data_IF_893437682854
#
_entry.id   IF_893437682854
#
_cell.length_a   1.000
_cell.length_b   1.000
_cell.length_c   1.000
_cell.angle_alpha   90.00
_cell.angle_beta   90.00
_cell.angle_gamma   90.00
#
_symmetry.space_group_name_H-M   'P 1'
#
loop_
_entity.id
_entity.type
_entity.pdbx_description
1 polymer ?
#
# COMPACT_ATOMS: atom_id res chain seq x y z
N UNK A 1 23.93 35.29 3.25
CA UNK A 1 23.32 34.62 3.82
C UNK A 1 23.04 33.16 2.97
N UNK A 2 23.93 32.26 2.70
CA UNK A 2 24.38 30.91 1.85
C UNK A 2 22.58 29.74 2.67
N UNK A 3 21.93 29.72 1.43
CA UNK A 3 20.36 28.86 1.82
C UNK A 3 20.39 28.03 2.86
N UNK A 4 20.37 28.17 4.52
CA UNK A 4 20.42 26.94 5.15
C UNK A 4 19.55 25.78 4.89
N UNK A 5 17.85 26.47 3.83
CA UNK A 5 17.04 25.76 3.61
C UNK A 5 17.08 24.37 2.53
N UNK A 6 18.29 24.67 2.01
CA UNK A 6 18.62 23.62 1.02
C UNK A 6 19.21 22.04 1.83
N UNK A 7 19.76 22.72 2.92
CA UNK A 7 20.65 21.34 3.68
C UNK A 7 19.65 20.44 4.58
N UNK A 8 18.46 21.15 4.77
CA UNK A 8 17.61 20.49 5.60
C UNK A 8 16.52 19.83 5.00
N UNK A 9 16.40 20.67 4.07
CA UNK A 9 15.00 20.56 2.88
C UNK A 9 15.18 19.19 2.44
N UNK A 10 16.14 18.89 1.30
CA UNK A 10 16.55 17.56 0.96
C UNK A 10 16.77 16.75 1.85
N UNK A 11 17.17 16.44 2.36
CA UNK A 11 17.29 14.75 3.46
C UNK A 11 15.76 14.28 4.03
N UNK A 12 14.98 15.82 4.21
CA UNK A 12 13.25 15.29 4.69
C UNK A 12 12.79 14.96 3.86
N UNK A 13 12.89 15.55 2.57
CA UNK A 13 12.38 14.78 0.97
C UNK A 13 12.40 13.88 0.73
N UNK A 14 13.78 13.47 0.60
CA UNK A 14 14.35 11.65 0.17
C UNK A 14 13.55 11.04 1.40
N UNK A 15 13.27 11.29 3.09
CA UNK A 15 12.86 10.23 3.86
C UNK A 15 11.58 10.30 4.32
N UNK A 16 11.04 11.18 3.38
CA UNK A 16 9.95 11.31 2.83
C UNK A 16 9.21 10.17 1.82
N UNK A 17 10.10 10.43 0.37
CA UNK A 17 9.72 9.53 -0.55
C UNK A 17 10.33 7.83 -0.19
N UNK A 18 11.23 7.89 0.77
CA UNK A 18 11.28 6.36 1.65
C UNK A 18 10.43 5.67 1.85
N UNK A 19 9.90 6.42 3.13
CA UNK A 19 8.63 6.30 4.09
C UNK A 19 7.47 5.84 3.20
N UNK A 20 7.58 6.76 1.89
CA UNK A 20 5.92 6.75 1.07
C UNK A 20 5.81 5.13 0.38
N UNK A 21 7.07 4.64 -0.06
CA UNK A 21 7.40 3.56 -0.61
C UNK A 21 7.46 2.24 0.65
N UNK A 22 8.22 2.64 1.63
CA UNK A 22 8.50 1.88 2.63
C UNK A 22 7.70 1.43 3.50
N UNK A 23 6.55 1.92 3.66
CA UNK A 23 5.68 1.68 4.78
C UNK A 23 4.59 0.51 4.25
N UNK A 24 4.14 0.86 2.96
CA UNK A 24 3.20 -0.16 2.32
C UNK A 24 3.76 -1.60 2.25
N UNK A 25 5.19 -1.65 2.51
CA UNK A 25 5.86 -3.24 2.10
C UNK A 25 6.17 -3.73 3.26
N UNK A 26 5.86 -2.59 4.49
CA UNK A 26 6.63 -3.68 5.85
C UNK A 26 5.22 -3.64 6.51
N UNK A 27 4.03 -2.69 6.39
CA UNK A 27 2.57 -2.60 6.73
C UNK A 27 2.67 -4.40 6.75
N UNK A 28 2.53 -4.57 4.86
CA UNK A 28 1.91 -5.89 4.56
C UNK A 28 2.55 -6.88 4.48
N UNK A 29 3.78 -6.68 4.48
CA UNK A 29 4.82 -7.63 4.47
C UNK A 29 4.67 -8.21 2.92
N UNK A 30 5.29 -7.32 2.14
CA UNK A 30 4.92 -7.41 0.41
C UNK A 30 6.38 -7.07 0.04
N UNK A 31 6.31 -7.50 -1.14
CA UNK A 31 7.71 -7.49 -2.36
C UNK A 31 7.32 -6.20 -3.20
N UNK A 32 5.85 -5.96 -3.57
CA UNK A 32 5.90 -4.22 -4.27
C UNK A 32 4.30 -3.96 -3.65
N UNK A 33 4.14 -2.40 -3.79
CA UNK A 33 3.30 -1.35 -3.73
C UNK A 33 1.89 -2.04 -3.59
N UNK A 34 1.77 -2.35 -5.11
CA UNK A 34 0.04 -3.22 -5.08
C UNK A 34 -0.48 -4.51 -4.28
N UNK A 35 0.83 -4.95 -4.29
CA UNK A 35 0.64 -6.34 -3.57
C UNK A 35 0.28 -6.01 -1.73
N UNK A 36 0.80 -5.01 -1.44
CA UNK A 36 0.47 -4.13 -0.35
C UNK A 36 -0.78 -3.40 -0.38
N UNK A 37 -1.07 -2.87 -1.41
CA UNK A 37 -2.71 -2.21 -1.48
C UNK A 37 -3.63 -3.43 -1.68
N UNK A 38 -3.68 -4.66 -2.30
CA UNK A 38 -4.04 -5.80 -2.50
C UNK A 38 -4.48 -6.46 -1.25
N UNK A 39 -3.66 -6.61 -0.40
CA UNK A 39 -3.54 -7.44 1.01
C UNK A 39 -4.62 -6.73 1.94
N UNK A 40 -3.89 -5.12 2.04
CA UNK A 40 -4.66 -4.57 3.00
C UNK A 40 -6.46 -4.43 2.40
N UNK A 41 -6.41 -4.36 1.05
CA UNK A 41 -8.00 -4.09 0.85
C UNK A 41 -9.10 -5.50 1.32
N UNK A 42 -7.96 -6.36 1.13
CA UNK A 42 -8.67 -7.75 0.99
C UNK A 42 -8.96 -7.86 2.78
N UNK A 43 -8.07 -7.32 3.76
CA UNK A 43 -7.87 -7.40 4.78
C UNK A 43 -9.40 -6.53 5.18
N UNK A 44 -9.18 -5.62 4.98
CA UNK A 44 -10.47 -4.47 4.88
C UNK A 44 -11.97 -5.16 4.62
N UNK A 45 -12.02 -6.14 3.37
CA UNK A 45 -12.64 -6.57 2.60
C UNK A 45 -13.59 -7.66 3.62
N UNK A 46 -12.42 -8.54 3.85
CA UNK A 46 -12.67 -9.77 4.99
C UNK A 46 -13.19 -9.20 6.84
N UNK A 47 -12.56 -7.83 6.97
CA UNK A 47 -13.52 -7.33 7.77
C UNK A 47 -15.12 -6.61 7.97
N UNK A 48 -15.25 -6.25 6.71
CA UNK A 48 -16.57 -5.70 6.38
C UNK A 48 -17.71 -7.08 6.57
N UNK A 49 -17.18 -7.85 5.70
CA UNK A 49 -17.89 -9.53 5.95
C UNK A 49 -18.01 -9.84 7.18
N UNK A 50 -17.40 -9.94 7.89
CA UNK A 50 -17.43 -10.72 9.34
C UNK A 50 -17.33 -9.48 10.86
N UNK A 51 -17.53 -8.44 10.28
CA UNK A 51 -18.25 -7.47 11.45
C UNK A 51 -16.85 -7.43 12.20
N UNK A 52 -16.05 -8.11 12.36
CA UNK A 52 -14.68 -8.00 13.06
C UNK A 52 -13.18 -8.00 12.25
N UNK A 53 -12.07 -7.89 13.19
CA UNK A 53 -11.05 -7.75 12.88
C UNK A 53 -10.29 -9.26 13.33
N UNK A 54 -10.96 -9.72 14.56
CA UNK A 54 -10.53 -10.88 15.38
C UNK A 54 -11.66 -12.34 15.09
N UNK A 55 -11.00 -13.74 15.29
CA UNK A 55 -12.11 -14.60 15.37
C UNK A 55 -11.38 -15.57 14.01
N UNK A 56 -11.92 -16.98 13.86
CA UNK A 56 -11.43 -17.74 13.20
C UNK A 56 -12.23 -17.55 11.79
N UNK A 57 -13.22 -17.58 11.47
CA UNK A 57 -13.95 -16.52 10.67
C UNK A 57 -12.83 -15.50 9.80
N UNK A 58 -12.81 -14.54 10.67
CA UNK A 58 -11.98 -13.42 9.93
C UNK A 58 -10.65 -14.13 9.60
N UNK A 59 -10.21 -15.28 10.34
CA UNK A 59 -8.79 -15.35 9.74
C UNK A 59 -8.60 -16.10 8.93
N UNK A 60 -9.78 -16.93 8.68
CA UNK A 60 -9.96 -17.70 7.51
C UNK A 60 -9.65 -17.31 6.43
N UNK A 61 -11.23 -16.18 6.23
CA UNK A 61 -11.31 -15.17 4.91
C UNK A 61 -10.11 -14.20 4.88
N UNK A 62 -9.47 -13.58 5.48
CA UNK A 62 -8.48 -12.83 5.68
C UNK A 62 -6.95 -13.37 5.42
N UNK A 63 -6.78 -15.07 5.78
CA UNK A 63 -5.88 -15.35 5.52
C UNK A 63 -6.04 -15.97 3.76
N UNK A 64 -7.15 -16.45 3.07
CA UNK A 64 -7.13 -16.74 1.67
C UNK A 64 -6.91 -15.71 0.89
N UNK A 65 -7.58 -14.58 1.36
CA UNK A 65 -8.08 -13.28 0.41
C UNK A 65 -6.52 -12.70 0.63
N UNK A 66 -5.80 -12.88 1.14
CA UNK A 66 -3.95 -12.50 1.32
C UNK A 66 -3.40 -13.36 0.81
N UNK A 67 -3.73 -14.90 0.73
CA UNK A 67 -2.83 -15.56 -0.08
C UNK A 67 -3.06 -15.51 -1.63
N UNK A 68 -4.44 -15.08 -2.05
CA UNK A 68 -4.62 -14.83 -3.44
C UNK A 68 -3.91 -12.89 -4.28
N UNK A 69 -4.00 -12.40 -3.43
CA UNK A 69 -3.10 -11.05 -3.34
C UNK A 69 -1.55 -11.03 -4.29
N UNK A 70 -1.31 -10.70 -5.34
CA UNK A 70 -0.49 -11.09 -5.87
C UNK A 70 0.30 -9.69 -6.64
N UNK A 71 -0.55 -8.57 -6.28
CA UNK A 71 -0.49 -7.38 -6.58
C UNK A 71 -1.17 -7.29 -8.42
N UNK A 72 -1.36 -8.36 -9.33
CA UNK A 72 -1.42 -8.15 -10.39
C UNK A 72 -2.66 -7.99 -10.78
N UNK A 73 -4.07 -8.06 -9.86
CA UNK A 73 -5.46 -7.57 -10.57
C UNK A 73 -5.23 -6.02 -9.50
N UNK A 74 -4.41 -5.33 -8.61
CA UNK A 74 -4.21 -4.48 -8.74
C UNK A 74 -3.36 -2.82 -9.51
N UNK A 75 -2.24 -3.43 -9.81
CA UNK A 75 -1.78 -3.27 -11.02
C UNK A 75 -2.26 -2.81 -12.29
N UNK A 76 -3.02 -4.20 -12.99
CA UNK A 76 -3.87 -3.71 -13.87
C UNK A 76 -4.81 -2.30 -13.74
N UNK A 77 -5.59 -2.98 -12.65
CA UNK A 77 -6.40 -1.57 -12.34
C UNK A 77 -5.88 -0.17 -12.02
N UNK A 78 -4.90 -0.76 -11.33
CA UNK A 78 -3.88 1.11 -11.48
C UNK A 78 -3.72 1.60 -13.13
N UNK A 79 -3.14 0.56 -13.39
CA UNK A 79 -2.60 1.26 -14.83
C UNK A 79 -3.22 1.29 -16.06
N UNK A 80 -4.74 1.13 -15.97
CA UNK A 80 -5.97 1.36 -16.44
C UNK A 80 -6.29 2.86 -15.86
N UNK A 81 -7.04 3.01 -14.59
CA UNK A 81 -7.04 4.36 -14.17
C UNK A 81 -6.33 5.30 -14.21
N UNK A 82 -4.87 5.31 -13.76
CA UNK A 82 -3.69 6.23 -13.77
C UNK A 82 -2.89 6.02 -14.87
N UNK A 83 -3.49 6.15 -16.30
CA UNK A 83 -2.18 5.66 -17.23
C UNK A 83 -0.77 6.87 -17.65
N UNK A 84 -0.90 7.52 -16.49
CA UNK A 84 0.24 8.70 -17.20
C UNK A 84 0.80 8.81 -15.64
N UNK A 85 0.63 7.52 -14.71
CA UNK A 85 1.60 7.33 -13.30
C UNK A 85 1.60 6.09 -13.34
N UNK A 86 3.49 5.95 -13.02
CA UNK A 86 3.83 4.68 -12.54
C UNK A 86 3.21 3.91 -11.48
N UNK A 87 2.74 2.72 -11.94
CA UNK A 87 1.76 1.62 -10.94
C UNK A 87 2.03 1.82 -10.13
N UNK A 88 3.62 1.01 -9.25
CA UNK A 88 4.15 1.33 -7.85
C UNK A 88 3.55 3.16 -7.35
N UNK A 89 4.09 3.70 -8.14
CA UNK A 89 3.58 4.85 -7.32
C UNK A 89 1.70 5.07 -6.98
N UNK A 90 0.89 4.83 -7.87
CA UNK A 90 -0.21 5.09 -7.84
C UNK A 90 -1.27 4.01 -6.86
N UNK A 91 -0.44 2.45 -6.52
CA UNK A 91 -0.09 1.89 -6.11
C UNK A 91 -0.07 2.04 -4.37
N UNK A 92 0.82 2.77 -4.23
CA UNK A 92 1.31 3.23 -3.28
C UNK A 92 0.23 4.42 -2.18
N UNK A 93 0.31 5.25 -3.39
CA UNK A 93 -0.95 6.65 -2.73
C UNK A 93 -1.98 6.21 -2.44
N UNK A 94 -2.47 5.05 -3.15
CA UNK A 94 -4.02 4.48 -2.65
C UNK A 94 -3.67 3.37 -1.67
N UNK A 95 -3.00 3.16 -1.61
CA UNK A 95 -2.66 2.66 -0.28
C UNK A 95 -2.55 3.57 0.87
N UNK A 96 -2.00 4.25 1.18
CA UNK A 96 -1.65 5.55 2.08
C UNK A 96 -3.14 6.00 2.01
N UNK A 97 -4.13 6.86 0.73
CA UNK A 97 -5.82 6.63 1.29
C UNK A 97 -6.70 5.53 1.92
N UNK A 98 -6.31 4.25 1.72
CA UNK A 98 -7.29 3.66 1.82
C UNK A 98 -6.66 3.33 3.43
N UNK A 99 -5.58 3.68 4.11
CA UNK A 99 -5.17 3.38 5.16
C UNK A 99 -5.55 4.50 6.60
#
# INVERSE_FOLDING_TARGET
MKSVAGVVGLPLVVAGIVLFFAVPLIAENTGNECQALEKYNASNAARNVTGSTTGPIYGMLNGLARSVATGEATSAAEANAHPNIPVSVSCAYDFWKAF
#
